data_IF_008214265353
#
_entry.id   IF_008214265353
#
_cell.length_a   1.000
_cell.length_b   1.000
_cell.length_c   1.000
_cell.angle_alpha   90.00
_cell.angle_beta   90.00
_cell.angle_gamma   90.00
#
_symmetry.space_group_name_H-M   'P 1'
#
loop_
_entity.id
_entity.type
_entity.pdbx_description
1 polymer ?
#
# COMPACT_ATOMS: atom_id res chain seq x y z
N UNK A 1 11.38 -8.40 -7.81
CA UNK A 1 11.25 -10.09 -7.65
C UNK A 1 9.45 -10.10 -8.26
N UNK A 2 9.40 -10.97 -9.62
CA UNK A 2 7.63 -10.96 -10.05
C UNK A 2 7.40 -11.99 -8.95
N UNK A 3 5.61 -11.16 -8.54
CA UNK A 3 5.17 -12.46 -7.69
C UNK A 3 5.49 -12.80 -6.51
N UNK A 4 6.55 -11.80 -5.61
CA UNK A 4 7.11 -12.27 -4.15
C UNK A 4 7.00 -11.19 -3.55
N UNK A 5 6.82 -9.27 -3.56
CA UNK A 5 6.87 -8.81 -2.76
C UNK A 5 8.05 -7.82 -2.61
N UNK A 6 8.53 -7.12 -1.70
CA UNK A 6 9.94 -6.36 -1.52
C UNK A 6 10.96 -7.24 -1.09
N UNK A 7 11.75 -7.03 -1.67
CA UNK A 7 13.11 -8.17 -0.94
C UNK A 7 13.13 -7.88 0.40
N UNK A 8 13.85 -8.82 0.98
CA UNK A 8 13.77 -8.72 2.82
C UNK A 8 12.57 -8.40 3.82
N UNK A 9 11.30 -8.14 2.95
CA UNK A 9 9.97 -7.78 4.17
C UNK A 9 9.93 -9.26 4.38
N UNK A 10 8.91 -9.11 5.68
CA UNK A 10 8.54 -9.79 6.47
C UNK A 10 7.13 -10.74 6.06
N UNK A 11 6.41 -9.94 4.62
CA UNK A 11 5.05 -10.10 3.52
C UNK A 11 5.75 -10.82 2.47
N UNK A 12 7.28 -10.96 2.27
CA UNK A 12 7.85 -11.43 0.74
C UNK A 12 7.52 -13.16 0.83
N UNK A 13 6.84 -13.31 -0.13
CA UNK A 13 6.63 -14.68 -0.64
C UNK A 13 5.33 -15.11 -1.37
N UNK A 14 5.00 -16.33 -1.72
CA UNK A 14 4.26 -16.85 -3.18
C UNK A 14 2.64 -16.93 -1.54
N UNK A 15 2.10 -15.56 -1.80
CA UNK A 15 1.22 -15.52 -1.25
C UNK A 15 0.34 -14.14 -1.82
N UNK A 16 -1.19 -13.68 -1.73
CA UNK A 16 -1.96 -12.69 -2.52
C UNK A 16 -1.41 -11.26 -1.83
N UNK A 17 -0.73 -10.71 -0.45
CA UNK A 17 -0.72 -9.67 -0.12
C UNK A 17 0.79 -9.30 0.06
N UNK A 18 1.43 -9.52 -0.80
CA UNK A 18 2.88 -9.11 -1.49
C UNK A 18 3.19 -7.77 -1.06
N UNK A 19 2.52 -6.81 -1.33
CA UNK A 19 2.90 -5.23 -0.76
C UNK A 19 1.19 -4.91 0.03
N UNK A 20 1.68 -3.55 0.44
CA UNK A 20 0.82 -3.14 1.16
C UNK A 20 0.59 -1.33 1.12
N UNK A 21 -0.32 -0.95 0.55
CA UNK A 21 -0.40 0.89 0.60
C UNK A 21 -1.20 1.05 1.37
N UNK A 22 -0.72 2.42 2.01
CA UNK A 22 -1.68 3.58 2.98
C UNK A 22 -1.26 4.73 2.04
N UNK A 23 -3.15 5.45 2.42
CA UNK A 23 -2.44 6.88 1.85
C UNK A 23 -2.42 7.95 2.78
N UNK A 24 -1.51 8.90 2.10
CA UNK A 24 -1.25 9.85 2.98
C UNK A 24 -3.05 10.06 3.51
N UNK A 25 -3.91 10.62 2.85
CA UNK A 25 -4.97 11.18 3.19
C UNK A 25 -6.04 10.82 4.20
N UNK A 26 -5.29 8.94 4.73
CA UNK A 26 -5.73 8.27 5.80
C UNK A 26 -4.97 8.43 7.28
N UNK A 27 -3.33 8.70 7.20
CA UNK A 27 -2.72 8.98 8.06
C UNK A 27 -2.85 10.77 8.45
N UNK A 28 -3.15 11.27 7.49
CA UNK A 28 -3.75 13.15 7.91
C UNK A 28 -5.17 12.90 8.59
N UNK A 29 -6.24 12.48 8.46
CA UNK A 29 -7.64 12.15 8.88
C UNK A 29 -7.14 11.34 10.13
N UNK A 30 -6.26 10.42 10.41
CA UNK A 30 -5.86 9.96 12.08
C UNK A 30 -5.13 10.87 12.89
N UNK A 31 -4.57 11.80 12.63
CA UNK A 31 -3.94 13.10 12.94
C UNK A 31 -4.76 13.98 13.10
N UNK A 32 -5.66 14.34 12.28
CA UNK A 32 -6.83 15.17 12.50
C UNK A 32 -7.75 15.02 14.13
N UNK A 33 -7.53 13.53 14.32
CA UNK A 33 -8.37 12.70 14.94
C UNK A 33 -7.30 12.60 16.43
N UNK A 34 -6.19 13.24 16.43
CA UNK A 34 -5.39 13.48 17.53
C UNK A 34 -4.28 12.15 17.41
N UNK A 35 -4.20 11.38 16.79
CA UNK A 35 -3.36 10.05 16.48
C UNK A 35 -2.11 10.91 16.15
N UNK A 36 -0.82 10.01 16.94
CA UNK A 36 0.60 10.93 16.63
C UNK A 36 1.00 9.46 15.79
N UNK A 37 0.83 9.77 14.27
CA UNK A 37 0.87 8.28 13.47
C UNK A 37 2.15 9.08 12.33
N UNK A 38 2.73 8.51 11.55
CA UNK A 38 3.77 8.67 10.46
C UNK A 38 3.47 7.52 8.92
N UNK A 39 4.29 8.11 8.19
CA UNK A 39 4.16 6.77 7.42
C UNK A 39 5.30 5.72 7.81
N UNK A 40 4.84 4.26 7.63
CA UNK A 40 5.21 3.55 8.27
C UNK A 40 4.61 2.72 9.65
N UNK A 41 4.03 3.63 10.47
CA UNK A 41 3.64 3.07 12.03
C UNK A 41 2.30 1.81 11.70
N UNK A 42 1.83 1.60 10.54
CA UNK A 42 0.93 0.75 9.75
C UNK A 42 1.82 -0.24 9.12
N UNK A 43 2.79 -0.49 9.54
CA UNK A 43 3.74 -1.45 8.56
C UNK A 43 3.35 -1.29 7.10
N UNK A 44 2.56 -0.49 6.77
CA UNK A 44 2.30 -0.15 5.50
C UNK A 44 3.97 -0.09 4.08
N UNK A 45 4.02 -0.87 2.57
CA UNK A 45 5.06 -0.71 2.28
C UNK A 45 5.51 0.86 1.49
N UNK A 46 4.37 1.03 1.51
CA UNK A 46 4.29 2.73 0.86
C UNK A 46 3.34 3.00 0.77
N UNK A 47 3.60 4.06 1.08
CA UNK A 47 2.69 5.32 1.13
C UNK A 47 2.25 6.10 -0.17
N UNK A 48 0.58 6.27 -0.19
CA UNK A 48 0.64 6.97 -1.70
C UNK A 48 -0.58 8.38 -1.27
N UNK A 49 -0.18 9.20 -2.00
CA UNK A 49 -0.71 10.81 -2.19
C UNK A 49 -1.86 11.11 -3.32
N UNK A 50 -2.33 11.98 -3.52
CA UNK A 50 -3.37 12.25 -4.87
C UNK A 50 -4.32 11.15 -4.99
N UNK A 51 -4.47 10.26 -4.20
CA UNK A 51 -5.43 8.71 -4.71
C UNK A 51 -6.02 8.40 -3.66
N UNK A 52 -7.26 7.91 -3.52
CA UNK A 52 -7.88 7.13 -2.80
C UNK A 52 -7.91 5.76 -2.89
N UNK A 53 -6.86 5.31 -1.93
CA UNK A 53 -6.79 3.97 -2.40
C UNK A 53 -8.53 2.82 -2.13
N UNK A 54 -9.12 2.94 -0.89
CA UNK A 54 -9.86 2.27 -0.61
C UNK A 54 -11.61 2.47 -1.48
N UNK A 55 -11.21 3.29 -2.42
CA UNK A 55 -12.40 3.80 -3.53
C UNK A 55 -11.81 3.28 -4.94
N UNK A 56 -10.79 2.55 -4.74
CA UNK A 56 -9.73 1.39 -6.35
C UNK A 56 -11.18 0.24 -6.59
N UNK A 57 -11.37 -0.52 -7.24
CA UNK A 57 -11.91 -2.15 -7.61
C UNK A 57 -10.81 -2.49 -7.24
N UNK A 58 -10.98 -3.84 -6.77
CA UNK A 58 -9.96 -5.14 -6.72
C UNK A 58 -9.95 -5.17 -8.31
N UNK A 59 -8.80 -5.97 -8.65
CA UNK A 59 -8.05 -6.03 -10.05
C UNK A 59 -8.22 -4.40 -10.74
N UNK A 60 -7.43 -3.56 -9.97
CA UNK A 60 -6.89 -2.00 -10.50
C UNK A 60 -5.67 -2.43 -10.71
N UNK A 61 -4.83 -1.88 -11.84
CA UNK A 61 -3.82 -2.26 -12.08
C UNK A 61 -2.64 -0.83 -11.48
N UNK A 62 -1.75 -0.45 -10.70
CA UNK A 62 -0.82 0.67 -10.08
C UNK A 62 0.40 0.38 -10.98
N UNK A 63 0.83 1.37 -11.62
CA UNK A 63 1.99 1.55 -12.41
C UNK A 63 3.12 2.39 -11.04
N UNK A 64 4.29 1.55 -10.72
CA UNK A 64 4.79 2.33 -9.40
C UNK A 64 6.57 2.27 -10.64
N UNK A 65 7.05 3.49 -10.82
CA UNK A 65 7.91 3.85 -11.71
C UNK A 65 8.03 3.32 -13.19
N UNK A 66 9.03 2.58 -13.59
CA UNK A 66 8.76 2.37 -15.28
C UNK A 66 8.61 0.22 -15.38
N UNK A 67 8.63 -0.27 -14.27
CA UNK A 67 8.95 -2.13 -14.39
C UNK A 67 8.10 -2.50 -13.53
N UNK A 68 7.65 -1.71 -12.72
CA UNK A 68 6.94 -2.25 -11.72
C UNK A 68 4.82 -1.90 -11.89
N UNK A 69 4.29 -3.07 -11.97
CA UNK A 69 2.71 -3.38 -11.84
C UNK A 69 2.29 -3.61 -10.57
N UNK A 70 1.54 -3.09 -9.71
CA UNK A 70 0.57 -3.85 -8.94
C UNK A 70 -0.76 -3.93 -9.18
N UNK A 71 -1.50 -4.93 -8.37
CA UNK A 71 -2.70 -5.02 -8.85
C UNK A 71 -3.38 -5.21 -7.42
N UNK A 72 -4.63 -4.38 -7.06
CA UNK A 72 -5.23 -4.55 -6.01
C UNK A 72 -5.72 -5.87 -5.63
N UNK A 73 -5.29 -6.61 -4.59
CA UNK A 73 -6.12 -7.82 -4.76
C UNK A 73 -6.88 -7.79 -3.51
N UNK A 74 -6.82 -7.08 -2.68
CA UNK A 74 -7.63 -6.51 -1.44
C UNK A 74 -8.16 -5.03 -0.76
N UNK A 75 -9.27 -4.78 -0.33
CA UNK A 75 -9.65 -3.86 0.67
C UNK A 75 -9.68 -4.34 1.54
N UNK A 76 -9.19 -3.22 3.22
CA UNK A 76 -9.22 -3.15 4.16
C UNK A 76 -7.92 -3.79 5.05
#
# INVERSE_FOLDING_TARGET
IVDHGMEGDAHAGNWHRQISLLGIASIEHMRAQGADVKPGDFAENITVEGMVLYELAVGTHLQVGADVILEITQIG
#
